data_IF_730961152771
#
_entry.id   IF_730961152771
#
_cell.length_a   1.000
_cell.length_b   1.000
_cell.length_c   1.000
_cell.angle_alpha   90.00
_cell.angle_beta   90.00
_cell.angle_gamma   90.00
#
_symmetry.space_group_name_H-M   'P 1'
#
loop_
_entity.id
_entity.type
_entity.pdbx_description
1 polymer ?
#
# COMPACT_ATOMS: atom_id res chain seq x y z
N UNK A 1 15.87 6.82 -20.25
CA UNK A 1 16.68 5.71 -20.34
C UNK A 1 15.61 5.04 -19.74
N UNK A 2 15.37 3.89 -19.94
CA UNK A 2 14.24 3.02 -19.23
C UNK A 2 15.30 2.18 -18.66
N UNK A 3 14.93 1.68 -17.35
CA UNK A 3 15.52 0.16 -16.16
C UNK A 3 15.98 -0.51 -17.16
N UNK A 4 17.07 -1.15 -16.99
CA UNK A 4 17.45 -2.45 -17.27
C UNK A 4 16.25 -3.21 -17.79
N UNK A 5 15.68 -4.13 -18.70
CA UNK A 5 14.96 -4.62 -18.73
C UNK A 5 15.32 -5.89 -18.00
N UNK A 6 14.06 -6.38 -17.20
CA UNK A 6 13.74 -7.34 -15.51
C UNK A 6 14.16 -6.45 -14.49
N UNK A 7 14.38 -5.46 -14.34
CA UNK A 7 14.63 -4.92 -13.06
C UNK A 7 12.97 -4.29 -12.71
N UNK A 8 13.58 -4.08 -11.21
CA UNK A 8 11.39 -3.44 -10.74
C UNK A 8 12.26 -2.79 -9.63
N UNK A 9 11.82 -1.57 -9.46
CA UNK A 9 12.35 -0.60 -8.68
C UNK A 9 11.50 -0.23 -7.89
N UNK A 10 11.21 -0.36 -6.53
CA UNK A 10 10.17 0.46 -5.31
C UNK A 10 10.81 1.41 -4.47
N UNK A 11 9.91 2.22 -4.38
CA UNK A 11 10.38 3.31 -3.33
C UNK A 11 9.25 3.65 -2.51
N UNK A 12 9.57 3.31 -1.32
CA UNK A 12 8.66 3.82 -0.10
C UNK A 12 9.09 5.42 0.58
N UNK A 13 8.20 6.06 0.60
CA UNK A 13 8.91 7.38 1.27
C UNK A 13 8.02 7.65 2.79
N UNK A 14 8.88 6.94 4.08
CA UNK A 14 7.91 7.19 4.72
C UNK A 14 8.09 8.40 5.84
N UNK A 15 7.69 8.61 6.94
CA UNK A 15 7.80 9.81 8.08
C UNK A 15 8.81 9.81 8.44
N UNK A 16 9.65 8.83 8.83
CA UNK A 16 10.51 8.73 9.44
C UNK A 16 11.61 8.29 8.95
N UNK A 17 11.37 7.33 7.78
CA UNK A 17 12.55 6.44 6.58
C UNK A 17 12.37 6.36 5.52
N UNK A 18 13.25 6.65 4.46
CA UNK A 18 12.66 6.52 3.48
C UNK A 18 13.52 4.96 3.03
N UNK A 19 12.82 3.98 2.47
CA UNK A 19 13.42 2.85 1.53
C UNK A 19 13.49 2.63 0.24
N UNK A 20 14.36 2.50 -0.76
CA UNK A 20 14.30 1.69 -2.16
C UNK A 20 14.69 0.98 -2.37
N UNK A 21 14.10 0.06 -2.99
CA UNK A 21 14.44 -1.81 -2.79
C UNK A 21 14.58 -2.14 -4.43
N UNK A 22 15.56 -2.63 -5.21
CA UNK A 22 15.98 -2.97 -6.28
C UNK A 22 15.70 -4.82 -6.65
N UNK A 23 14.63 -5.23 -7.35
CA UNK A 23 14.38 -6.42 -7.03
C UNK A 23 14.48 -7.31 -8.62
N UNK A 24 14.90 -8.51 -9.07
CA UNK A 24 14.05 -9.13 -10.41
C UNK A 24 13.37 -9.80 -10.00
N UNK A 25 12.21 -10.28 -11.22
CA UNK A 25 11.43 -11.53 -11.28
C UNK A 25 12.36 -13.22 -10.62
N UNK A 26 11.93 -14.12 -10.12
CA UNK A 26 12.55 -14.93 -9.28
C UNK A 26 12.02 -15.81 -10.77
N UNK A 27 12.89 -17.24 -10.73
CA UNK A 27 12.04 -18.64 -11.48
C UNK A 27 10.76 -18.64 -11.26
N UNK A 28 10.03 -18.52 -10.17
CA UNK A 28 8.95 -19.14 -9.45
C UNK A 28 8.19 -17.88 -9.93
N UNK A 29 6.80 -18.11 -10.24
CA UNK A 29 6.24 -16.84 -10.85
C UNK A 29 5.47 -16.44 -9.46
N UNK A 30 5.50 -14.99 -9.75
CA UNK A 30 5.18 -14.20 -8.95
C UNK A 30 5.50 -13.89 -7.34
N UNK A 31 7.35 -14.23 -7.67
CA UNK A 31 8.51 -14.46 -6.65
C UNK A 31 9.30 -13.42 -7.15
N UNK A 32 10.18 -12.30 -5.98
CA UNK A 32 11.09 -11.86 -6.64
C UNK A 32 12.52 -11.90 -5.65
N UNK A 33 13.67 -11.88 -6.07
CA UNK A 33 15.06 -11.67 -5.76
C UNK A 33 15.16 -10.33 -5.13
N UNK A 34 15.47 -9.86 -4.26
CA UNK A 34 16.15 -8.89 -3.83
C UNK A 34 17.50 -8.88 -4.21
N UNK A 35 17.99 -8.03 -5.21
CA UNK A 35 19.58 -7.51 -5.44
C UNK A 35 19.94 -6.28 -4.83
N UNK A 36 19.17 -5.33 -3.81
CA UNK A 36 20.01 -4.71 -3.58
C UNK A 36 18.85 -3.48 -2.83
N UNK A 37 19.07 -2.59 -1.81
CA UNK A 37 18.31 -1.77 -1.40
C UNK A 37 19.05 -0.71 -0.80
N UNK A 38 18.55 0.38 -0.80
CA UNK A 38 18.76 1.49 0.42
C UNK A 38 18.03 2.07 1.43
N UNK A 39 18.33 2.22 2.60
CA UNK A 39 17.33 2.91 3.75
C UNK A 39 18.11 3.98 4.38
N UNK A 40 17.64 5.11 4.34
CA UNK A 40 18.12 6.49 4.74
C UNK A 40 16.86 6.91 5.76
N UNK A 41 17.34 7.42 6.79
CA UNK A 41 16.48 8.98 7.52
C UNK A 41 15.98 9.59 6.89
N UNK A 42 14.41 9.67 6.91
CA UNK A 42 13.15 10.34 6.06
C UNK A 42 13.66 12.16 6.55
N UNK A 43 13.70 13.37 6.03
CA UNK A 43 13.57 14.39 6.04
C UNK A 43 12.66 15.03 4.87
N UNK A 44 11.69 15.84 6.00
CA UNK A 44 10.70 16.65 4.90
C UNK A 44 9.22 15.94 4.51
N UNK A 45 8.90 14.91 5.95
CA UNK A 45 7.91 13.85 5.04
C UNK A 45 7.14 14.08 6.86
N UNK A 46 5.83 14.74 6.99
CA UNK A 46 4.82 13.94 8.19
C UNK A 46 3.75 13.98 7.70
N UNK A 47 3.50 12.94 8.64
CA UNK A 47 2.18 12.20 8.60
C UNK A 47 2.22 11.24 7.03
N UNK A 48 2.84 11.16 6.48
CA UNK A 48 3.33 10.63 4.68
C UNK A 48 2.90 11.73 3.87
N UNK A 49 3.01 12.74 4.45
CA UNK A 49 2.43 13.93 3.51
C UNK A 49 4.27 14.73 3.39
N UNK A 50 4.30 15.31 1.76
CA UNK A 50 5.50 16.21 1.81
C UNK A 50 5.47 17.47 2.69
N UNK A 51 5.87 17.95 3.39
CA UNK A 51 6.35 19.57 3.90
C UNK A 51 7.07 20.12 3.91
N UNK A 52 8.42 19.21 3.19
CA UNK A 52 9.51 19.75 3.18
C UNK A 52 10.08 19.64 1.63
N UNK A 53 10.28 19.84 0.26
CA UNK A 53 10.95 19.34 -0.62
C UNK A 53 11.89 19.17 -0.55
N UNK A 54 12.94 20.00 -0.10
CA UNK A 54 14.04 20.04 -0.42
C UNK A 54 14.61 18.69 1.07
N UNK A 55 14.33 18.70 1.56
CA UNK A 55 14.29 17.69 2.84
C UNK A 55 14.28 15.74 2.35
N UNK A 56 12.56 16.38 1.55
CA UNK A 56 12.44 14.86 0.97
C UNK A 56 13.71 14.69 -0.22
N UNK A 57 13.64 15.55 -1.31
CA UNK A 57 14.29 15.16 -2.59
C UNK A 57 15.92 14.96 -1.40
N UNK A 58 16.38 15.24 -0.90
CA UNK A 58 17.91 14.73 -0.06
C UNK A 58 17.97 13.53 0.39
N UNK A 59 16.31 13.22 1.13
CA UNK A 59 16.78 11.61 1.42
C UNK A 59 15.96 10.86 0.45
N UNK A 60 15.04 11.07 -0.42
CA UNK A 60 14.73 9.92 -2.16
C UNK A 60 15.96 9.73 -2.57
N UNK A 61 17.34 11.05 -3.18
CA UNK A 61 18.42 10.72 -3.14
C UNK A 61 19.56 9.85 -2.72
N UNK A 62 19.59 10.29 -1.32
CA UNK A 62 20.58 9.16 -0.70
C UNK A 62 19.75 7.64 -0.59
N UNK A 63 18.52 7.34 -0.53
CA UNK A 63 17.98 5.74 -0.69
C UNK A 63 18.12 5.75 -1.85
N UNK A 64 18.25 6.30 -3.38
CA UNK A 64 18.26 5.87 -4.63
C UNK A 64 19.98 5.56 -4.69
N UNK A 65 20.80 6.84 -4.41
CA UNK A 65 22.60 6.14 -4.32
C UNK A 65 22.82 4.74 -3.52
N UNK A 66 22.13 4.76 -2.56
CA UNK A 66 22.58 3.14 -1.53
C UNK A 66 21.80 1.94 -2.22
N UNK A 67 20.37 2.26 -3.14
CA UNK A 67 19.98 1.03 -3.56
C UNK A 67 21.04 0.56 -5.01
N UNK A 68 21.58 1.79 -5.57
CA UNK A 68 22.08 1.47 -6.82
C UNK A 68 23.60 1.05 -6.20
N UNK A 69 23.81 1.34 -5.49
CA UNK A 69 25.52 1.16 -5.21
C UNK A 69 25.21 -0.45 -5.08
N UNK A 70 24.36 -1.10 -3.37
CA UNK A 70 23.89 -1.92 -3.20
C UNK A 70 23.66 -3.42 -4.35
N UNK A 71 22.75 -2.90 -5.01
CA UNK A 71 22.18 -3.36 -6.25
C UNK A 71 23.33 -3.58 -7.74
N UNK A 72 24.22 -2.63 -7.39
CA UNK A 72 25.18 -2.76 -8.23
C UNK A 72 24.59 -2.65 -9.69
N UNK A 73 23.41 -1.70 -9.99
CA UNK A 73 22.44 -1.70 -11.29
C UNK A 73 21.95 0.18 -11.10
N UNK A 74 22.17 0.70 -12.28
CA UNK A 74 21.83 2.29 -12.67
C UNK A 74 19.83 1.77 -12.61
N UNK A 75 19.37 2.86 -12.50
CA UNK A 75 17.87 2.84 -12.64
C UNK A 75 17.47 3.97 -12.45
N UNK A 76 16.51 4.54 -13.47
CA UNK A 76 15.51 5.99 -13.18
C UNK A 76 14.29 5.90 -13.46
N UNK A 77 13.79 4.46 -12.83
CA UNK A 77 12.15 4.84 -13.29
C UNK A 77 11.92 4.32 -11.63
N UNK A 78 11.09 3.98 -11.21
CA UNK A 78 10.49 3.86 -9.43
C UNK A 78 9.32 3.18 -10.16
N UNK A 79 8.17 2.34 -9.28
CA UNK A 79 6.90 2.22 -8.68
C UNK A 79 7.20 2.96 -7.47
N UNK A 80 6.14 3.99 -6.67
CA UNK A 80 6.23 4.45 -5.45
C UNK A 80 5.02 4.27 -4.84
N UNK A 81 5.36 3.91 -3.57
CA UNK A 81 4.70 3.67 -2.14
C UNK A 81 3.99 5.32 -1.79
N UNK A 82 2.81 5.33 -1.87
CA UNK A 82 1.96 6.91 -1.39
C UNK A 82 1.09 6.39 -0.58
N UNK A 83 1.52 6.90 1.06
CA UNK A 83 0.83 7.07 1.92
C UNK A 83 0.06 7.84 2.18
N UNK A 84 -0.21 8.48 3.84
CA UNK A 84 -0.16 9.33 4.55
C UNK A 84 -1.74 9.35 5.08
N UNK A 85 -2.03 10.68 5.87
CA UNK A 85 -3.48 10.55 6.38
C UNK A 85 -4.71 11.16 5.63
N UNK A 86 -3.94 11.65 4.46
CA UNK A 86 -4.80 12.01 3.12
C UNK A 86 -5.52 11.07 2.22
N UNK A 87 -5.14 9.91 2.83
CA UNK A 87 -5.65 8.70 1.55
C UNK A 87 -7.26 8.45 1.88
N UNK A 88 -7.47 7.69 1.38
CA UNK A 88 -9.16 7.79 1.40
C UNK A 88 -9.56 6.51 0.47
N UNK A 89 -10.47 5.57 0.97
CA UNK A 89 -11.31 4.60 0.20
C UNK A 89 -12.27 5.11 -0.40
N UNK A 90 -12.93 3.93 -1.49
CA UNK A 90 -14.35 4.19 -1.67
C UNK A 90 -14.83 2.48 -2.64
N UNK A 91 -15.64 1.97 -2.68
CA UNK A 91 -16.00 1.02 -3.47
C UNK A 91 -16.96 2.17 -4.70
N UNK A 92 -16.65 1.87 -6.07
CA UNK A 92 -16.94 1.84 -7.35
C UNK A 92 -17.54 0.87 -8.15
N UNK A 93 -18.74 0.71 -8.65
CA UNK A 93 -19.28 0.16 -10.04
C UNK A 93 -19.55 0.70 -11.43
N UNK A 94 -19.07 -0.02 -11.92
CA UNK A 94 -19.53 0.20 -13.52
C UNK A 94 -20.40 -0.54 -14.43
N UNK A 95 -21.40 -0.46 -15.03
CA UNK A 95 -22.98 -0.78 -14.90
C UNK A 95 -22.74 -0.80 -16.62
N UNK A 96 -22.84 -1.65 -17.58
CA UNK A 96 -23.05 -1.75 -18.72
C UNK A 96 -24.51 -2.88 -18.62
N UNK A 97 -25.38 -2.58 -19.92
CA UNK A 97 -26.56 -3.39 -20.36
C UNK A 97 -25.89 -4.25 -21.50
N UNK A 98 -26.33 -5.33 -21.21
CA UNK A 98 -26.34 -6.03 -21.63
C UNK A 98 -27.54 -6.53 -22.90
N UNK A 99 -27.03 -6.16 -24.29
CA UNK A 99 -28.02 -6.32 -25.62
C UNK A 99 -28.34 -7.67 -26.05
N UNK A 100 -27.95 -8.41 -25.82
CA UNK A 100 -28.08 -9.79 -26.14
C UNK A 100 -28.38 -10.91 -24.80
N UNK A 101 -28.78 -12.11 -24.76
CA UNK A 101 -29.26 -13.00 -23.92
C UNK A 101 -27.84 -13.12 -22.96
N UNK A 102 -26.31 -13.00 -23.53
CA UNK A 102 -25.21 -13.54 -22.62
C UNK A 102 -24.30 -12.46 -22.76
N UNK A 103 -23.78 -12.42 -21.98
CA UNK A 103 -22.50 -11.25 -21.78
C UNK A 103 -20.85 -11.66 -22.41
N UNK A 104 -20.70 -10.31 -22.90
CA UNK A 104 -19.61 -10.27 -24.20
C UNK A 104 -18.69 -9.70 -23.25
N UNK A 105 -17.37 -10.01 -24.09
CA UNK A 105 -16.02 -9.06 -23.86
C UNK A 105 -16.28 -7.50 -24.36
N UNK A 106 -17.29 -7.19 -24.82
CA UNK A 106 -17.74 -5.75 -24.91
C UNK A 106 -18.30 -5.50 -23.92
N UNK A 107 -19.48 -5.84 -23.15
CA UNK A 107 -20.27 -5.25 -22.35
C UNK A 107 -19.43 -5.35 -20.91
N UNK A 108 -18.48 -5.77 -21.07
CA UNK A 108 -17.12 -5.68 -19.75
C UNK A 108 -16.57 -4.75 -19.94
N UNK A 109 -15.67 -4.55 -20.91
CA UNK A 109 -15.24 -3.74 -21.42
C UNK A 109 -15.68 -2.39 -21.09
N UNK A 110 -17.29 -2.14 -21.75
CA UNK A 110 -17.98 -0.97 -21.17
C UNK A 110 -18.67 -1.20 -19.44
N UNK A 111 -18.37 -1.87 -19.14
CA UNK A 111 -18.78 -2.02 -17.40
C UNK A 111 -17.69 -1.35 -16.60
N UNK A 112 -16.50 -1.64 -17.15
CA UNK A 112 -15.02 -1.13 -16.60
C UNK A 112 -14.66 0.37 -16.84
N UNK A 113 -15.25 0.56 -18.58
CA UNK A 113 -14.75 2.13 -18.34
C UNK A 113 -15.72 2.93 -17.58
N UNK A 114 -17.18 2.59 -17.97
CA UNK A 114 -17.84 3.44 -16.66
C UNK A 114 -17.53 3.15 -15.19
N UNK A 115 -17.00 2.28 -14.64
CA UNK A 115 -16.45 2.31 -13.77
C UNK A 115 -15.36 3.12 -13.30
N UNK A 116 -14.46 3.66 -14.43
CA UNK A 116 -13.31 4.52 -14.85
C UNK A 116 -14.00 6.07 -14.52
N UNK A 117 -15.05 6.18 -15.09
CA UNK A 117 -15.49 7.58 -15.45
C UNK A 117 -16.30 8.00 -14.26
N UNK A 118 -16.87 7.02 -13.22
CA UNK A 118 -17.83 6.77 -12.32
C UNK A 118 -16.60 7.49 -10.73
N UNK A 119 -15.09 7.41 -11.12
CA UNK A 119 -14.60 7.51 -10.00
C UNK A 119 -13.84 8.96 -10.50
N UNK A 120 -13.91 9.49 -11.15
CA UNK A 120 -13.71 10.89 -11.71
C UNK A 120 -13.95 11.38 -10.80
N UNK A 121 -12.89 12.29 -9.88
CA UNK A 121 -12.84 13.24 -8.30
C UNK A 121 -12.15 14.58 -8.95
N UNK A 122 -12.81 15.53 -9.00
CA UNK A 122 -12.02 17.03 -9.05
C UNK A 122 -11.32 16.95 -8.52
N UNK A 123 -11.20 16.86 -6.82
CA UNK A 123 -10.88 17.67 -5.66
C UNK A 123 -9.72 15.98 -5.05
N UNK A 124 -9.65 15.21 -5.29
CA UNK A 124 -8.86 13.97 -5.42
C UNK A 124 -7.92 13.43 -6.61
N UNK A 125 -6.83 12.70 -6.24
CA UNK A 125 -5.83 12.38 -7.38
C UNK A 125 -6.62 10.91 -7.02
N UNK A 126 -6.56 10.33 -8.02
CA UNK A 126 -7.41 8.62 -8.21
C UNK A 126 -5.52 8.31 -8.18
N UNK A 127 -5.38 7.50 -6.85
CA UNK A 127 -4.11 6.63 -6.71
C UNK A 127 -3.94 5.37 -7.83
N UNK A 128 -5.43 4.46 -7.42
CA UNK A 128 -5.30 3.41 -7.81
C UNK A 128 -7.06 2.38 -8.09
N UNK A 129 -7.54 1.74 -8.82
CA UNK A 129 -8.60 1.15 -9.01
C UNK A 129 -8.39 -0.76 -8.96
N UNK A 130 -8.75 -1.05 -7.48
CA UNK A 130 -8.10 -2.93 -7.38
C UNK A 130 -9.36 -3.23 -7.44
N UNK A 131 -9.55 -4.03 -8.52
CA UNK A 131 -10.99 -5.14 -9.13
C UNK A 131 -10.82 -5.97 -8.11
N UNK A 132 -12.45 -6.18 -7.62
CA UNK A 132 -13.13 -6.44 -6.72
C UNK A 132 -13.83 -7.72 -7.29
N UNK A 133 -14.24 -7.88 -9.00
CA UNK A 133 -15.10 -9.01 -9.60
C UNK A 133 -16.02 -8.56 -10.22
N UNK A 134 -16.83 -9.04 -10.72
CA UNK A 134 -18.26 -8.55 -11.73
C UNK A 134 -19.74 -9.18 -10.90
N UNK A 135 -20.63 -8.33 -11.08
CA UNK A 135 -22.02 -9.21 -10.71
C UNK A 135 -22.68 -9.09 -12.54
N UNK A 136 -23.22 -10.30 -12.12
CA UNK A 136 -23.90 -10.61 -13.55
C UNK A 136 -25.12 -10.79 -13.08
N UNK A 137 -26.59 -10.75 -13.10
CA UNK A 137 -27.57 -11.23 -12.06
C UNK A 137 -27.64 -11.16 -11.04
N UNK A 138 -27.45 -12.41 -10.34
CA UNK A 138 -27.70 -12.24 -8.69
C UNK A 138 -26.03 -13.07 -8.44
N UNK A 139 -25.01 -13.27 -9.76
CA UNK A 139 -23.71 -13.97 -9.37
C UNK A 139 -22.84 -12.93 -9.75
N UNK A 140 -21.82 -13.48 -8.33
CA UNK A 140 -20.79 -12.24 -8.52
C UNK A 140 -19.53 -13.43 -8.60
N UNK A 141 -18.68 -12.97 -9.27
CA UNK A 141 -17.65 -13.69 -9.65
C UNK A 141 -16.14 -12.99 -10.15
N UNK A 142 -15.08 -13.46 -9.68
CA UNK A 142 -13.80 -12.98 -9.76
C UNK A 142 -13.31 -12.20 -10.59
N UNK A 143 -13.90 -13.10 -11.86
CA UNK A 143 -13.35 -13.21 -13.33
C UNK A 143 -14.43 -12.45 -14.39
N UNK A 144 -14.49 -12.32 -15.55
CA UNK A 144 -15.50 -11.49 -16.09
C UNK A 144 -16.00 -12.69 -16.70
N UNK A 145 -17.44 -12.76 -16.21
CA UNK A 145 -18.95 -13.42 -16.64
C UNK A 145 -19.31 -13.53 -17.94
N UNK A 146 -18.30 -14.20 -18.83
CA UNK A 146 -18.45 -13.94 -20.26
C UNK A 146 -19.33 -15.07 -20.51
N UNK A 147 -19.97 -15.18 -21.12
CA UNK A 147 -21.43 -15.76 -21.98
C UNK A 147 -22.48 -15.99 -20.53
N UNK A 148 -22.15 -15.46 -19.73
CA UNK A 148 -23.49 -16.03 -18.52
C UNK A 148 -24.50 -14.80 -19.25
N UNK A 149 -26.16 -15.74 -18.62
CA UNK A 149 -26.77 -15.13 -18.94
C UNK A 149 -27.58 -14.15 -17.78
N UNK A 150 -27.72 -12.55 -18.49
CA UNK A 150 -28.13 -11.64 -17.68
C UNK A 150 -28.20 -10.44 -18.33
N UNK A 151 -29.30 -9.37 -18.17
CA UNK A 151 -29.74 -8.44 -18.75
C UNK A 151 -28.62 -6.91 -18.36
N UNK A 152 -27.51 -7.12 -17.09
CA UNK A 152 -26.68 -6.60 -16.89
C UNK A 152 -25.30 -6.20 -16.52
N UNK A 153 -24.17 -6.34 -16.31
CA UNK A 153 -23.07 -6.64 -15.81
C UNK A 153 -22.83 -5.26 -14.91
N UNK A 154 -22.17 -5.57 -13.95
CA UNK A 154 -21.31 -4.68 -12.92
C UNK A 154 -19.89 -4.98 -12.85
N UNK A 155 -19.10 -4.11 -13.09
CA UNK A 155 -17.57 -4.17 -12.88
C UNK A 155 -17.19 -3.21 -11.45
N UNK A 156 -16.91 -4.12 -10.40
CA UNK A 156 -16.87 -4.00 -9.14
C UNK A 156 -15.41 -3.95 -8.62
N UNK A 157 -14.91 -2.46 -7.78
CA UNK A 157 -13.58 -1.82 -7.91
C UNK A 157 -13.50 -1.26 -6.56
N UNK A 158 -12.63 -1.19 -5.38
CA UNK A 158 -12.20 -0.63 -4.34
C UNK A 158 -11.71 0.53 -4.91
N UNK A 159 -11.34 1.69 -4.80
CA UNK A 159 -11.14 2.63 -4.95
C UNK A 159 -10.29 3.33 -4.11
N UNK A 160 -8.54 3.98 -4.29
CA UNK A 160 -7.80 4.71 -3.70
C UNK A 160 -8.02 6.22 -3.65
N UNK A 161 -8.05 7.28 -3.22
CA UNK A 161 -8.21 8.47 -3.41
C UNK A 161 -6.41 8.96 -2.35
N UNK A 162 -6.12 9.99 -2.99
CA UNK A 162 -4.79 10.60 -2.04
C UNK A 162 -5.44 12.35 -2.57
N UNK A 163 -4.37 13.12 -1.93
CA UNK A 163 -4.51 14.26 -2.03
C UNK A 163 -3.93 14.90 -3.70
N UNK A 164 -4.38 15.62 -4.06
CA UNK A 164 -3.89 15.95 -5.37
C UNK A 164 -2.63 16.72 -5.06
N UNK A 165 -2.53 17.55 -3.94
CA UNK A 165 -0.98 18.67 -4.22
C UNK A 165 -0.31 17.77 -3.38
N UNK A 166 -0.26 16.42 -2.71
CA UNK A 166 0.73 15.77 -1.61
C UNK A 166 1.28 14.91 -3.51
N UNK A 167 0.37 14.41 -4.02
CA UNK A 167 0.91 13.51 -5.10
C UNK A 167 1.58 14.32 -6.11
N UNK A 168 1.24 15.64 -6.18
CA UNK A 168 1.90 16.34 -6.90
C UNK A 168 3.58 17.20 -6.41
N UNK A 169 3.26 17.26 -4.99
CA UNK A 169 4.79 17.40 -4.51
C UNK A 169 5.57 16.15 -4.51
N UNK A 170 5.10 14.93 -4.44
CA UNK A 170 5.77 13.71 -4.36
C UNK A 170 6.23 13.53 -5.67
N UNK A 171 5.45 13.79 -7.10
CA UNK A 171 5.96 13.93 -8.16
C UNK A 171 7.06 15.10 -8.75
N UNK A 172 7.35 16.27 -8.25
CA UNK A 172 8.28 16.86 -8.22
C UNK A 172 9.55 16.49 -7.34
N UNK A 173 9.06 15.48 -6.12
CA UNK A 173 10.41 15.41 -5.11
C UNK A 173 11.20 13.93 -5.87
N UNK A 174 10.39 13.46 -6.80
CA UNK A 174 11.12 12.13 -7.28
C UNK A 174 11.60 12.56 -8.96
N UNK A 175 11.09 14.07 -9.60
CA UNK A 175 11.33 14.88 -10.76
C UNK A 175 13.00 15.43 -10.48
N UNK A 176 12.80 15.84 -9.51
CA UNK A 176 14.39 16.50 -8.67
C UNK A 176 15.54 15.53 -8.27
N UNK A 177 14.94 14.79 -7.89
CA UNK A 177 15.63 13.49 -7.96
C UNK A 177 16.22 12.43 -8.78
N UNK A 178 15.53 12.95 -9.95
CA UNK A 178 16.17 11.89 -11.32
C UNK A 178 15.55 10.54 -11.53
N UNK A 179 14.60 10.34 -10.92
CA UNK A 179 13.33 9.32 -10.66
C UNK A 179 12.08 9.63 -11.63
N UNK A 180 12.15 8.92 -12.25
CA UNK A 180 10.83 8.43 -13.07
C UNK A 180 9.78 7.99 -12.34
N UNK A 181 8.39 8.70 -12.30
CA UNK A 181 7.44 8.00 -11.87
C UNK A 181 6.71 6.95 -12.37
N UNK A 182 6.75 5.56 -12.95
CA UNK A 182 5.91 4.69 -13.14
C UNK A 182 4.84 4.91 -12.97
N UNK A 183 4.40 4.04 -11.48
CA UNK A 183 3.07 4.17 -10.90
C UNK A 183 2.89 4.55 -9.66
N UNK A 184 2.25 5.30 -8.89
CA UNK A 184 1.55 5.35 -7.52
C UNK A 184 0.76 3.76 -6.88
N UNK A 185 1.58 3.47 -5.94
CA UNK A 185 0.75 2.37 -4.96
C UNK A 185 0.41 2.57 -3.68
N UNK A 186 -0.70 2.36 -3.67
CA UNK A 186 -0.93 2.87 -1.99
C UNK A 186 -0.52 2.13 -1.08
N UNK A 187 0.08 2.92 -0.27
CA UNK A 187 1.12 2.05 1.06
C UNK A 187 0.03 0.82 1.51
N UNK A 188 -0.86 0.87 2.01
CA UNK A 188 -1.38 -0.05 2.78
C UNK A 188 -2.27 -1.27 1.79
N UNK A 189 -2.20 -1.17 0.40
CA UNK A 189 -1.95 -1.94 -0.45
C UNK A 189 -1.05 -2.90 -0.52
N UNK A 190 0.26 -2.30 -0.89
CA UNK A 190 1.51 -2.31 -1.24
C UNK A 190 2.16 -3.56 0.14
N UNK A 191 1.57 -2.78 1.09
CA UNK A 191 2.42 -3.42 2.59
C UNK A 191 1.38 -4.99 3.04
N UNK A 192 0.07 -4.83 2.42
CA UNK A 192 -0.78 -6.17 3.11
C UNK A 192 -0.66 -7.29 1.78
N UNK A 193 -0.10 -7.09 0.54
CA UNK A 193 0.66 -7.82 -0.40
C UNK A 193 1.49 -8.18 -0.53
N UNK A 194 2.56 -7.51 0.90
CA UNK A 194 4.05 -8.22 0.66
C UNK A 194 3.99 -9.53 1.83
N UNK A 195 2.82 -8.91 2.61
CA UNK A 195 2.98 -9.55 3.88
C UNK A 195 1.68 -10.81 4.11
N UNK A 196 0.65 -10.48 3.53
CA UNK A 196 -0.06 -11.94 3.02
C UNK A 196 -0.20 -12.61 2.19
N UNK A 197 -0.11 -13.77 2.81
CA UNK A 197 -0.64 -15.61 1.71
C UNK A 197 -2.00 -15.32 1.18
N UNK A 198 -1.87 -15.99 0.23
CA UNK A 198 -3.52 -15.97 -0.35
C UNK A 198 -4.09 -16.86 0.71
N UNK A 199 -4.07 -17.82 1.35
CA UNK A 199 -5.19 -18.46 2.61
C UNK A 199 -5.68 -17.26 3.02
N UNK A 200 -4.58 -16.30 3.80
CA UNK A 200 -4.51 -15.27 5.05
C UNK A 200 -5.80 -14.18 4.00
N UNK A 201 -5.90 -13.82 2.43
CA UNK A 201 -6.27 -13.18 1.89
C UNK A 201 -7.53 -13.88 1.57
N UNK A 202 -8.16 -15.28 1.66
CA UNK A 202 -9.04 -15.78 1.29
C UNK A 202 -10.01 -15.79 2.63
N UNK A 203 -9.42 -16.22 3.68
CA UNK A 203 -10.08 -16.59 4.89
C UNK A 203 -10.84 -15.20 5.72
N UNK A 204 -10.07 -14.22 5.41
CA UNK A 204 -10.09 -12.67 5.92
C UNK A 204 -9.44 -12.33 7.18
N UNK A 205 -8.90 -11.17 6.49
CA UNK A 205 -7.58 -10.89 7.64
C UNK A 205 -7.83 -9.36 7.86
N UNK A 206 -7.47 -8.87 8.41
CA UNK A 206 -7.28 -7.14 8.90
C UNK A 206 -6.01 -6.96 8.71
N UNK A 207 -5.01 -6.11 7.84
CA UNK A 207 -3.67 -5.54 8.45
C UNK A 207 -3.68 -4.34 8.83
N UNK A 208 -3.14 -4.40 9.68
CA UNK A 208 -2.21 -2.70 10.77
C UNK A 208 -0.93 -2.47 10.11
N UNK A 209 -0.69 -1.56 9.38
CA UNK A 209 0.42 -1.44 9.28
C UNK A 209 1.01 -0.16 10.45
N UNK A 210 1.44 -0.17 11.63
CA UNK A 210 1.84 0.71 12.38
C UNK A 210 3.41 1.92 11.92
N UNK A 211 3.03 2.72 11.61
CA UNK A 211 4.04 4.38 11.03
C UNK A 211 4.41 4.83 12.03
N UNK A 212 5.25 5.62 12.06
CA UNK A 212 5.79 6.49 12.79
C UNK A 212 4.22 7.54 13.09
N UNK A 213 3.68 8.02 12.47
CA UNK A 213 3.31 9.11 12.52
C UNK A 213 1.04 8.44 11.82
N UNK A 214 1.26 7.53 11.24
CA UNK A 214 0.25 7.28 10.73
C UNK A 214 -0.07 5.45 11.18
N UNK A 215 -1.38 4.93 10.84
CA UNK A 215 -1.51 4.06 11.08
C UNK A 215 -2.36 3.18 9.64
N UNK A 216 -1.76 2.56 8.53
CA UNK A 216 -2.77 2.18 7.48
C UNK A 216 -3.31 0.97 8.29
N UNK A 217 -4.77 0.95 7.29
CA UNK A 217 -5.73 -0.81 7.80
C UNK A 217 -5.74 -0.87 6.30
N UNK A 218 -5.96 -1.89 6.33
CA UNK A 218 -6.45 -2.85 5.08
C UNK A 218 -7.44 -4.30 5.34
N UNK A 219 -8.10 -4.31 4.82
CA UNK A 219 -9.14 -5.50 5.30
C UNK A 219 -9.52 -6.08 3.61
N UNK A 220 -8.96 -7.65 4.10
CA UNK A 220 -8.82 -8.64 2.85
C UNK A 220 -10.74 -9.98 3.10
N UNK A 221 -11.38 -9.95 2.35
CA UNK A 221 -11.90 -10.88 2.27
C UNK A 221 -11.91 -12.19 0.64
N UNK A 222 -12.28 -12.75 0.99
CA UNK A 222 -12.77 -13.87 -0.06
C UNK A 222 -11.52 -13.52 -1.42
N UNK A 223 -9.88 -13.14 -1.08
CA UNK A 223 -8.89 -12.67 -1.90
C UNK A 223 -9.09 -11.23 -2.41
N UNK A 224 -10.17 -10.59 -2.21
CA UNK A 224 -10.22 -9.29 -2.53
C UNK A 224 -10.14 -7.87 -1.29
N UNK A 225 -9.54 -6.73 -1.53
CA UNK A 225 -9.47 -5.59 -0.27
C UNK A 225 -10.95 -5.18 -0.25
N UNK A 226 -11.37 -4.84 0.73
CA UNK A 226 -12.63 -4.38 0.73
C UNK A 226 -12.84 -3.17 1.44
N UNK A 227 -11.34 -2.88 2.19
CA UNK A 227 -11.09 -1.66 3.05
C UNK A 227 -10.01 -1.33 3.16
N UNK A 228 -9.75 0.32 3.27
CA UNK A 228 -8.60 0.81 3.38
C UNK A 228 -8.90 2.22 3.77
N UNK A 229 -8.27 2.38 4.62
CA UNK A 229 -7.95 3.62 5.89
C UNK A 229 -6.46 4.14 6.22
N UNK A 230 -6.19 5.52 6.54
CA UNK A 230 -5.11 5.73 7.40
C UNK A 230 -5.41 6.62 8.27
N UNK A 231 -4.90 6.37 9.20
CA UNK A 231 -5.31 7.00 10.63
C UNK A 231 -4.00 8.16 10.76
N UNK A 232 -4.06 9.39 11.55
CA UNK A 232 -3.06 9.90 11.44
C UNK A 232 -2.42 9.65 13.21
N UNK A 233 -2.67 8.59 13.48
CA UNK A 233 -1.94 8.12 14.48
C UNK A 233 -1.32 6.91 14.65
N UNK A 234 0.47 7.26 15.21
CA UNK A 234 1.32 6.48 14.87
C UNK A 234 2.28 5.84 16.48
N UNK A 235 3.11 5.24 15.97
CA UNK A 235 4.20 4.49 16.97
C UNK A 235 4.95 6.24 18.09
N UNK A 236 4.71 7.46 17.48
CA UNK A 236 5.65 8.56 17.92
C UNK A 236 4.06 8.59 19.18
N UNK A 237 3.17 8.55 19.29
CA UNK A 237 2.49 8.92 20.32
C UNK A 237 2.49 8.20 21.27
N UNK A 238 3.10 6.76 21.35
CA UNK A 238 3.61 6.44 23.00
C UNK A 238 5.34 6.64 22.81
N UNK A 239 6.28 7.17 22.29
CA UNK A 239 7.33 8.00 22.46
C UNK A 239 7.13 9.45 23.02
N UNK A 240 5.90 10.15 22.78
CA UNK A 240 5.53 10.91 23.35
C UNK A 240 4.79 10.88 24.78
N UNK A 241 3.83 10.18 25.15
CA UNK A 241 3.73 9.42 26.46
C UNK A 241 4.64 9.38 27.32
N UNK A 242 5.43 8.17 26.69
CA UNK A 242 6.64 7.90 27.75
C UNK A 242 7.59 9.41 28.05
N UNK A 243 7.79 10.38 26.77
CA UNK A 243 8.75 11.60 27.71
C UNK A 243 7.91 12.07 28.37
N UNK A 244 6.82 12.44 28.53
CA UNK A 244 5.53 12.99 29.61
C UNK A 244 5.50 12.12 30.76
N UNK A 245 5.29 10.82 30.63
CA UNK A 245 5.34 10.35 32.14
C UNK A 245 6.77 10.03 32.25
N UNK A 246 7.90 10.30 32.02
CA UNK A 246 9.17 9.56 32.62
C UNK A 246 10.07 11.11 32.59
N UNK A 247 9.16 12.20 32.08
CA UNK A 247 10.25 13.72 32.42
C UNK A 247 11.58 13.24 30.93
N UNK A 248 11.49 12.60 30.00
CA UNK A 248 12.54 12.74 29.38
C UNK A 248 12.51 13.75 27.83
N UNK A 249 13.87 13.37 27.27
CA UNK A 249 13.48 13.54 26.25
C UNK A 249 12.52 12.82 25.12
N UNK A 250 12.57 13.15 23.94
CA UNK A 250 12.15 12.56 22.77
C UNK A 250 12.85 11.51 22.02
N UNK A 251 14.21 11.99 22.27
CA UNK A 251 15.37 11.05 21.56
C UNK A 251 15.44 9.50 23.16
N UNK A 252 15.27 10.30 24.65
CA UNK A 252 15.56 9.25 25.63
C UNK A 252 14.20 8.12 25.68
N UNK A 253 12.79 8.65 25.18
CA UNK A 253 11.51 7.75 25.44
C UNK A 253 12.08 7.18 24.00
N UNK A 254 12.03 7.79 22.96
CA UNK A 254 12.34 6.56 21.43
C UNK A 254 13.72 5.64 22.16
N UNK A 255 14.81 5.85 22.57
CA UNK A 255 15.41 4.72 23.38
C UNK A 255 14.62 3.68 24.34
N UNK A 256 14.31 4.13 25.09
CA UNK A 256 13.31 3.49 25.97
C UNK A 256 12.63 2.76 25.81
N UNK A 257 11.59 3.08 24.64
CA UNK A 257 10.58 2.34 23.91
C UNK A 257 10.86 1.13 23.03
N UNK A 258 12.36 1.67 22.52
CA UNK A 258 12.81 0.17 21.81
C UNK A 258 13.87 -0.77 22.99
N UNK A 259 14.47 -0.06 23.65
CA UNK A 259 15.28 -1.05 24.69
C UNK A 259 14.37 -2.07 25.59
N UNK A 260 13.09 -0.99 26.06
CA UNK A 260 12.87 -1.67 27.23
C UNK A 260 11.37 -1.58 27.43
N UNK A 261 11.02 -1.43 26.11
CA UNK A 261 9.42 -1.40 25.49
C UNK A 261 8.93 -2.81 25.17
N UNK A 262 7.99 -3.38 26.11
CA UNK A 262 7.42 -4.74 25.94
C UNK A 262 5.69 -4.76 26.30
N UNK A 263 4.95 -5.74 25.33
CA UNK A 263 3.69 -5.68 25.27
C UNK A 263 3.12 -6.55 26.58
N UNK A 264 2.57 -6.84 27.15
CA UNK A 264 2.21 -7.51 28.12
C UNK A 264 0.73 -8.31 27.17
N UNK A 265 0.96 -9.39 26.66
CA UNK A 265 0.06 -10.22 26.37
C UNK A 265 -0.80 -10.74 27.01
N UNK A 266 -1.52 -10.12 28.02
CA UNK A 266 -2.89 -10.42 28.57
C UNK A 266 -3.62 -9.64 28.04
N UNK A 267 -3.03 -8.31 27.64
CA UNK A 267 -3.74 -7.21 26.99
C UNK A 267 -4.28 -7.51 25.52
N UNK A 268 -2.83 -7.57 24.88
CA UNK A 268 -2.78 -7.97 23.65
C UNK A 268 -3.86 -8.99 22.85
N UNK A 269 -4.50 -8.79 21.70
CA UNK A 269 -4.85 -9.93 21.16
C UNK A 269 -3.62 -10.16 20.14
N UNK A 270 -2.70 -11.07 20.38
CA UNK A 270 -1.68 -11.41 19.36
C UNK A 270 -2.42 -12.29 18.89
N UNK A 271 -2.53 -12.20 17.56
CA UNK A 271 -2.92 -13.69 17.09
C UNK A 271 -2.41 -14.63 16.62
N UNK A 272 -2.59 -15.67 17.70
CA UNK A 272 -2.14 -17.19 17.52
C UNK A 272 -2.35 -17.51 16.37
N UNK A 273 -1.86 -17.88 15.63
CA UNK A 273 -1.67 -18.88 14.54
C UNK A 273 -3.26 -20.23 14.68
N UNK A 274 -4.35 -19.07 14.02
CA UNK A 274 -5.61 -20.06 13.91
C UNK A 274 -5.36 -21.91 13.20
N UNK A 275 -5.51 -22.30 14.65
CA UNK A 275 -5.67 -24.09 13.98
C UNK A 275 -7.41 -24.03 13.66
N UNK A 276 -7.54 -24.64 12.46
CA UNK A 276 -8.79 -24.91 11.46
C UNK A 276 -10.14 -24.93 12.26
N UNK A 277 -10.09 -24.97 13.68
CA UNK A 277 -11.09 -25.40 14.52
C UNK A 277 -11.75 -24.03 14.99
N UNK A 278 -11.43 -23.09 14.62
CA UNK A 278 -12.53 -21.78 15.04
C UNK A 278 -12.20 -20.51 14.32
N UNK A 279 -13.54 -20.55 13.59
CA UNK A 279 -14.10 -19.44 12.61
C UNK A 279 -14.35 -18.08 13.46
N UNK A 280 -13.09 -17.68 14.27
CA UNK A 280 -12.86 -16.49 14.57
C UNK A 280 -11.92 -15.70 13.85
N UNK A 281 -11.53 -14.66 13.64
CA UNK A 281 -10.50 -14.12 12.38
C UNK A 281 -9.79 -13.54 13.40
N UNK A 282 -8.54 -13.81 12.86
CA UNK A 282 -6.70 -14.29 12.78
C UNK A 282 -6.23 -13.02 12.82
N UNK A 283 -6.00 -12.19 13.85
CA UNK A 283 -4.55 -10.84 13.55
C UNK A 283 -3.35 -11.22 13.89
N UNK A 284 -3.06 -10.90 12.58
CA UNK A 284 -1.41 -11.00 12.73
C UNK A 284 -0.58 -10.19 12.76
N UNK A 285 0.40 -9.51 14.30
CA UNK A 285 1.51 -8.85 14.45
C UNK A 285 2.81 -9.16 13.22
N UNK A 286 2.99 -8.55 12.23
CA UNK A 286 3.89 -8.45 11.67
C UNK A 286 5.01 -7.68 12.28
N UNK A 287 6.03 -7.91 13.01
CA UNK A 287 7.41 -7.55 13.39
C UNK A 287 8.45 -7.39 12.41
N UNK A 288 9.03 -7.03 11.64
CA UNK A 288 10.20 -7.36 10.87
C UNK A 288 11.05 -7.67 11.69
N UNK A 289 11.57 -8.78 12.10
CA UNK A 289 12.50 -8.57 12.95
C UNK A 289 14.20 -8.48 12.86
N UNK A 290 14.44 -8.33 11.29
CA UNK A 290 15.20 -7.86 10.68
C UNK A 290 15.78 -6.43 10.15
N UNK A 291 15.35 -4.82 10.60
CA UNK A 291 15.27 -4.34 10.23
C UNK A 291 15.90 -3.50 11.43
N UNK A 292 16.90 -3.56 12.29
CA UNK A 292 17.49 -2.90 13.41
C UNK A 292 19.07 -3.08 13.02
#
# INVERSE_FOLDING_TARGET
MNNPPDILVGLDVGTTKVLCVVARPAEEVGFYRIEGYGLVQSEGISHGVVTDIEGAVKSIRSAIKEAQYTAQVPFTEAVVAIGGSTLTSEDCVGTAVVRGREVTPHDVTIAEANARENVNRKDRQLIKMIAQGYRAGDVVTPTPPIGFSADRIEALYHSVFGSISNAENMRRCLQRSSLELLNYEPHPWAAARAVLSETEKYCGTVVFDLGAQTTSISLFHENVITFTDVRPYGSEFFTRDIAIIFGLTLEQAEEMKLTSGHCDCRACVVAKRCNHETRRGCFRAYTPRSCW
#
